data_IF_130904691003
#
_entry.id   IF_130904691003
#
_cell.length_a   1.000
_cell.length_b   1.000
_cell.length_c   1.000
_cell.angle_alpha   90.00
_cell.angle_beta   90.00
_cell.angle_gamma   90.00
#
_symmetry.space_group_name_H-M   'P 1'
#
loop_
_entity.id
_entity.type
_entity.pdbx_description
1 polymer ?
#
# COMPACT_ATOMS: atom_id res chain seq x y z
N UNK A 1 2.09 -18.12 6.08
CA UNK A 1 3.10 -17.66 5.86
C UNK A 1 4.28 -17.84 6.46
N UNK A 2 4.91 -18.15 7.58
CA UNK A 2 5.55 -18.64 8.41
C UNK A 2 6.16 -20.29 8.10
N UNK A 3 5.07 -21.30 7.82
CA UNK A 3 5.22 -22.35 7.52
C UNK A 3 6.09 -22.79 5.97
N UNK A 4 5.51 -21.56 5.03
CA UNK A 4 5.83 -21.60 3.91
C UNK A 4 7.40 -21.08 3.42
N UNK A 5 7.84 -19.90 4.19
CA UNK A 5 8.85 -19.31 4.02
C UNK A 5 10.27 -20.03 5.09
N UNK A 6 10.05 -20.39 6.27
CA UNK A 6 11.13 -20.93 7.47
C UNK A 6 11.57 -21.65 6.18
N UNK A 7 11.21 -22.53 5.85
CA UNK A 7 12.11 -23.67 4.38
C UNK A 7 12.94 -23.31 3.44
N UNK A 8 12.74 -22.13 3.35
CA UNK A 8 13.51 -21.42 2.15
C UNK A 8 14.50 -20.48 3.12
N UNK A 9 14.68 -20.71 3.96
CA UNK A 9 15.61 -19.85 4.99
C UNK A 9 15.28 -18.23 4.58
N UNK A 10 14.27 -17.39 4.66
CA UNK A 10 14.16 -16.13 5.23
C UNK A 10 14.29 -15.93 6.74
N UNK A 11 14.37 -14.95 6.68
CA UNK A 11 14.33 -14.53 8.38
C UNK A 11 13.26 -14.35 8.96
N UNK A 12 13.27 -14.37 10.38
CA UNK A 12 12.12 -14.38 11.21
C UNK A 12 11.49 -13.14 11.24
N UNK A 13 12.57 -11.87 11.13
CA UNK A 13 12.15 -10.22 11.00
C UNK A 13 11.23 -10.51 9.74
N UNK A 14 11.85 -10.77 8.39
CA UNK A 14 11.11 -10.44 7.32
C UNK A 14 9.69 -11.23 7.37
N UNK A 15 9.40 -12.83 7.87
CA UNK A 15 8.43 -13.40 8.18
C UNK A 15 7.02 -12.73 8.74
N UNK A 16 7.48 -11.69 9.97
CA UNK A 16 7.26 -11.27 11.09
C UNK A 16 6.13 -9.98 10.01
N UNK A 17 7.62 -9.19 9.35
CA UNK A 17 7.29 -8.00 8.22
C UNK A 17 6.39 -8.13 7.51
N UNK A 18 6.63 -9.36 7.05
CA UNK A 18 5.05 -9.98 5.83
C UNK A 18 3.82 -10.49 6.66
N UNK A 19 4.21 -11.07 7.61
CA UNK A 19 3.18 -11.25 8.92
C UNK A 19 1.95 -10.07 8.78
N UNK A 20 2.81 -9.07 9.45
CA UNK A 20 2.34 -7.88 10.17
C UNK A 20 1.17 -6.99 9.28
N UNK A 21 1.55 -7.21 7.58
CA UNK A 21 0.46 -6.02 7.21
C UNK A 21 -0.83 -6.50 6.93
N UNK A 22 -0.95 -7.94 7.12
CA UNK A 22 -2.38 -8.15 7.70
C UNK A 22 -3.10 -8.44 8.80
N UNK A 23 -2.54 -7.36 9.38
CA UNK A 23 -2.96 -7.20 11.13
C UNK A 23 -4.38 -6.94 11.09
N UNK A 24 -4.89 -7.06 11.60
CA UNK A 24 -6.77 -7.53 11.68
C UNK A 24 -7.48 -7.25 10.49
N UNK A 25 -7.08 -7.85 9.34
CA UNK A 25 -7.37 -8.04 8.06
C UNK A 25 -7.84 -9.53 8.16
N UNK A 26 -6.65 -10.34 8.02
CA UNK A 26 -6.26 -11.93 7.29
C UNK A 26 -6.23 -12.39 8.45
N UNK A 27 -7.10 -12.43 9.33
CA UNK A 27 -6.59 -13.23 10.83
C UNK A 27 -5.19 -13.00 11.63
N UNK A 28 -4.34 -12.19 11.19
CA UNK A 28 -3.19 -11.86 11.10
C UNK A 28 -3.02 -10.91 12.85
N UNK A 29 -2.23 -10.96 13.58
CA UNK A 29 -2.29 -10.83 15.27
C UNK A 29 -1.02 -10.10 15.21
N UNK A 30 -0.34 -10.29 14.64
CA UNK A 30 1.11 -9.69 14.78
C UNK A 30 0.92 -7.59 14.11
N UNK A 31 0.91 -6.93 15.33
CA UNK A 31 0.80 -5.76 14.84
C UNK A 31 2.39 -5.12 14.24
N UNK A 32 2.03 -4.08 13.27
CA UNK A 32 2.61 -3.27 13.03
C UNK A 32 3.72 -2.34 13.74
N UNK A 33 5.35 -2.49 14.16
CA UNK A 33 5.95 -1.61 15.49
C UNK A 33 7.18 -1.11 14.62
N UNK A 34 7.49 -1.34 13.75
CA UNK A 34 8.94 -1.02 12.82
C UNK A 34 8.20 -0.21 12.02
N UNK A 35 9.44 1.22 10.82
CA UNK A 35 8.44 1.46 10.17
C UNK A 35 8.54 0.98 9.07
N UNK A 36 9.23 0.29 8.95
CA UNK A 36 8.95 -0.82 7.63
C UNK A 36 7.62 -1.27 7.18
N UNK A 37 7.41 -2.04 8.58
CA UNK A 37 5.93 -2.81 8.65
C UNK A 37 5.37 -1.73 8.66
N UNK A 38 5.06 -0.62 9.06
CA UNK A 38 4.31 0.19 9.21
C UNK A 38 3.60 1.12 7.63
N UNK A 39 4.88 1.30 6.95
CA UNK A 39 4.95 1.17 5.64
C UNK A 39 4.34 0.04 4.68
N UNK A 40 5.03 -1.29 4.97
CA UNK A 40 4.17 -1.93 3.68
C UNK A 40 2.62 -2.34 4.16
N UNK A 41 2.08 -1.93 5.62
CA UNK A 41 0.63 -1.92 5.57
C UNK A 41 -0.01 -0.76 5.23
N UNK A 42 0.48 0.26 5.29
CA UNK A 42 0.07 1.73 4.82
C UNK A 42 -0.27 1.28 3.35
N UNK A 43 0.82 1.06 2.18
CA UNK A 43 1.01 0.96 1.33
C UNK A 43 0.44 -0.54 0.51
N UNK A 44 0.34 -1.33 0.61
CA UNK A 44 -0.90 -2.76 0.52
C UNK A 44 -2.14 -2.10 -0.25
N UNK A 45 -2.97 -1.65 0.67
CA UNK A 45 -4.33 -0.93 -0.33
C UNK A 45 -4.38 0.08 -0.74
N UNK A 46 -3.25 0.96 -0.66
CA UNK A 46 -3.17 2.09 -1.37
C UNK A 46 -2.70 2.22 -2.62
N UNK A 47 -1.71 0.93 -3.06
CA UNK A 47 -0.65 0.58 -4.26
C UNK A 47 -2.50 -0.11 -5.25
N UNK A 48 -3.02 -0.37 -4.56
CA UNK A 48 -4.48 -0.93 -5.29
C UNK A 48 -5.65 0.00 -6.15
N UNK A 49 -5.77 1.18 -5.26
CA UNK A 49 -6.28 2.68 -5.97
C UNK A 49 -5.63 3.29 -6.48
N UNK A 50 -4.07 3.28 -6.95
CA UNK A 50 -3.28 3.79 -7.35
C UNK A 50 -3.26 3.27 -8.84
N UNK A 51 -2.54 1.54 -8.61
CA UNK A 51 -3.11 0.97 -10.03
C UNK A 51 -4.11 1.14 -10.45
N UNK A 52 -5.42 0.90 -10.09
CA UNK A 52 -7.23 1.10 -10.53
C UNK A 52 -6.61 2.49 -11.13
N UNK A 53 -6.17 3.91 -10.92
CA UNK A 53 -6.61 4.73 -11.34
C UNK A 53 -5.37 4.85 -12.39
N UNK A 54 -4.42 4.66 -12.26
CA UNK A 54 -3.81 4.61 -13.34
C UNK A 54 -4.09 3.65 -14.73
N UNK A 55 -4.72 2.41 -14.65
CA UNK A 55 -5.47 2.00 -15.55
C UNK A 55 -6.94 2.96 -16.13
N UNK A 56 -7.05 4.03 -15.53
CA UNK A 56 -8.55 4.97 -16.23
C UNK A 56 -7.46 6.02 -16.58
N UNK A 57 -5.91 5.87 -16.83
CA UNK A 57 -5.77 7.39 -17.29
C UNK A 57 -5.01 6.80 -18.11
N UNK A 58 -5.14 7.86 -20.26
CA UNK A 58 -4.55 7.72 -21.17
C UNK A 58 -3.12 7.56 -20.52
N UNK A 59 -2.31 8.32 -19.83
CA UNK A 59 -0.85 8.18 -19.73
C UNK A 59 -0.29 7.60 -18.53
N UNK A 60 -1.78 6.43 -18.28
CA UNK A 60 -0.98 5.70 -17.06
C UNK A 60 -0.37 6.20 -15.66
N UNK A 61 0.72 6.04 -15.26
CA UNK A 61 1.04 6.83 -14.07
C UNK A 61 1.85 7.96 -14.50
N UNK A 62 2.24 8.32 -15.57
CA UNK A 62 2.95 9.64 -16.26
C UNK A 62 2.02 10.65 -15.72
N UNK A 63 2.86 11.66 -14.82
CA UNK A 63 1.79 12.64 -14.70
C UNK A 63 0.60 12.82 -13.63
N UNK A 64 0.57 11.52 -13.01
CA UNK A 64 -0.36 11.60 -11.90
C UNK A 64 0.11 12.41 -10.60
N UNK A 65 -0.98 13.32 -10.40
CA UNK A 65 -0.80 14.13 -9.21
C UNK A 65 -1.85 13.81 -7.76
N UNK A 66 -1.01 13.65 -6.88
CA UNK A 66 -1.92 13.80 -5.71
C UNK A 66 -3.40 14.28 -5.87
N UNK A 67 -3.36 15.32 -6.07
CA UNK A 67 -4.69 16.03 -5.99
C UNK A 67 -5.94 15.26 -6.72
N UNK A 68 -5.60 14.87 -7.81
CA UNK A 68 -6.34 13.72 -8.89
C UNK A 68 -6.69 12.47 -8.27
N UNK A 69 -5.33 12.03 -7.51
CA UNK A 69 -5.77 10.64 -6.90
C UNK A 69 -6.70 10.80 -5.74
N UNK A 70 -6.12 11.89 -4.83
CA UNK A 70 -7.61 12.26 -3.67
C UNK A 70 -8.84 11.94 -4.15
N UNK A 71 -9.23 12.60 -5.22
CA UNK A 71 -10.71 12.63 -5.92
C UNK A 71 -11.28 11.31 -5.74
N UNK A 72 -10.33 10.71 -6.81
CA UNK A 72 -10.34 8.83 -6.59
C UNK A 72 -10.49 7.82 -5.19
N UNK A 73 -9.67 8.38 -4.49
CA UNK A 73 -9.44 8.09 -2.94
C UNK A 73 -11.15 7.96 -2.33
N UNK A 74 -11.48 9.16 -2.63
CA UNK A 74 -12.82 9.82 -1.71
C UNK A 74 -13.92 9.09 -2.69
N UNK A 75 -13.79 9.24 -3.61
CA UNK A 75 -14.88 8.04 -4.03
C UNK A 75 -14.88 6.67 -3.68
N UNK A 76 -16.14 6.23 -3.12
CA UNK A 76 -16.05 5.11 -2.35
C UNK A 76 -16.30 3.55 -3.34
N UNK A 77 -17.41 4.04 -4.23
CA UNK A 77 -17.17 2.99 -5.27
C UNK A 77 -16.10 2.68 -6.07
N UNK A 78 -15.08 3.78 -6.52
CA UNK A 78 -14.02 3.38 -7.04
C UNK A 78 -13.22 2.68 -6.38
N UNK A 79 -12.38 1.38 -6.60
CA UNK A 79 -11.50 0.28 -5.78
C UNK A 79 -12.09 0.35 -4.80
N UNK A 80 -13.60 -0.60 -5.04
CA UNK A 80 -14.76 -0.80 -3.73
C UNK A 80 -13.92 -1.79 -2.44
N UNK A 81 -13.00 -2.37 -3.38
CA UNK A 81 -12.35 -3.59 -2.30
C UNK A 81 -11.15 -3.05 -2.12
N UNK A 82 -10.72 -1.76 -1.65
CA UNK A 82 -9.71 -1.43 -0.96
C UNK A 82 -10.38 -0.66 -0.03
N UNK A 83 -9.57 -0.95 1.44
CA UNK A 83 -9.99 -0.08 2.89
C UNK A 83 -9.12 0.87 2.84
N UNK A 84 -10.37 2.31 3.11
CA UNK A 84 -9.79 3.91 3.02
C UNK A 84 -9.19 4.05 4.64
N UNK A 85 -9.96 3.37 5.51
CA UNK A 85 -9.72 3.32 6.91
C UNK A 85 -8.18 2.18 7.18
N UNK A 86 -8.05 1.57 6.63
CA UNK A 86 -6.55 0.84 7.14
C UNK A 86 -5.55 1.73 6.13
N UNK A 87 -5.91 2.46 5.10
CA UNK A 87 -4.43 3.29 4.58
C UNK A 87 -4.89 4.53 5.70
N UNK A 88 -5.76 4.80 6.14
CA UNK A 88 -5.84 6.30 6.66
C UNK A 88 -4.82 5.80 8.15
N UNK A 89 -5.65 4.93 8.81
CA UNK A 89 -4.84 3.97 10.09
C UNK A 89 -3.33 4.13 9.53
N UNK A 90 -2.89 3.46 8.34
CA UNK A 90 -1.18 3.70 8.23
C UNK A 90 -0.89 4.96 8.59
N UNK A 91 -1.09 5.79 7.67
CA UNK A 91 -0.88 6.79 7.55
C UNK A 91 -0.54 7.83 8.90
N UNK A 92 -1.66 7.62 9.85
CA UNK A 92 -1.17 7.97 11.10
C UNK A 92 -0.23 7.67 11.82
N UNK A 93 -0.16 6.00 11.62
CA UNK A 93 1.07 5.18 12.11
C UNK A 93 2.09 5.56 12.14
N UNK A 94 2.52 6.41 11.11
CA UNK A 94 3.63 6.52 10.29
C UNK A 94 3.92 8.00 10.65
N UNK A 95 3.09 8.35 11.57
CA UNK A 95 2.98 10.14 11.47
C UNK A 95 2.90 11.47 10.20
N UNK A 96 2.90 10.91 9.33
CA UNK A 96 2.33 11.57 8.32
C UNK A 96 1.55 11.96 7.31
N UNK A 97 1.06 12.72 6.84
CA UNK A 97 -0.26 13.17 6.42
C UNK A 97 -1.02 12.22 5.15
N UNK A 98 -1.89 12.06 4.69
CA UNK A 98 -2.59 11.15 3.66
C UNK A 98 -1.86 11.72 2.68
N UNK A 99 -1.81 13.17 1.93
CA UNK A 99 -1.17 13.46 1.09
C UNK A 99 0.27 12.89 0.68
N UNK A 100 1.06 13.61 1.75
CA UNK A 100 2.19 12.37 1.90
C UNK A 100 2.53 11.39 1.55
N UNK A 101 1.70 10.30 2.16
CA UNK A 101 1.56 8.25 1.74
C UNK A 101 1.64 8.78 0.30
N UNK A 102 0.44 9.34 -0.23
CA UNK A 102 -0.18 8.80 -1.67
C UNK A 102 1.32 9.55 -3.01
N UNK A 103 2.11 10.78 -2.23
CA UNK A 103 3.13 11.00 -3.08
C UNK A 103 4.09 10.42 -2.91
N UNK A 104 4.26 9.45 -1.89
CA UNK A 104 5.35 8.46 -1.85
C UNK A 104 5.16 6.93 -2.63
N UNK A 105 4.15 6.87 -2.70
CA UNK A 105 3.34 5.82 -3.50
C UNK A 105 3.11 5.73 -4.92
N UNK A 106 2.64 6.89 -4.86
CA UNK A 106 3.00 7.62 -6.46
C UNK A 106 4.12 7.51 -7.05
N UNK A 107 4.97 7.96 -6.33
CA UNK A 107 6.34 8.10 -6.66
C UNK A 107 7.26 6.52 -6.99
N UNK A 108 7.30 5.63 -6.03
CA UNK A 108 7.54 4.37 -6.11
C UNK A 108 6.49 3.32 -7.16
N UNK A 109 5.86 3.42 -7.63
CA UNK A 109 5.34 2.82 -8.56
C UNK A 109 5.28 3.94 -9.84
N UNK A 110 5.81 4.36 -9.96
CA UNK A 110 5.97 5.52 -11.22
C UNK A 110 7.65 4.62 -11.53
N UNK A 111 8.37 4.77 -10.69
CA UNK A 111 9.87 4.28 -10.91
C UNK A 111 9.88 2.73 -11.41
N UNK A 112 8.56 2.35 -11.24
CA UNK A 112 8.78 0.83 -11.22
C UNK A 112 7.37 0.97 -12.67
N UNK A 113 7.08 1.86 -13.14
CA UNK A 113 6.07 1.91 -14.07
C UNK A 113 6.06 0.60 -15.03
N UNK A 114 6.75 0.55 -15.80
CA UNK A 114 7.41 -0.64 -16.77
C UNK A 114 6.94 -1.98 -15.98
N UNK A 115 7.80 -2.09 -15.14
CA UNK A 115 7.38 -3.71 -14.51
C UNK A 115 6.29 -3.45 -13.67
N UNK A 116 5.34 -2.75 -14.01
CA UNK A 116 3.90 -2.69 -13.51
C UNK A 116 3.08 -2.98 -14.54
N UNK A 117 3.73 -2.61 -16.21
CA UNK A 117 2.57 -2.26 -16.93
C UNK A 117 1.66 -1.44 -16.81
N UNK A 118 2.17 -0.62 -16.33
CA UNK A 118 1.89 1.01 -15.80
C UNK A 118 2.43 2.18 -16.16
#
# INVERSE_FOLDING_TARGET
VRELLEPEGISDDDITTIISHGYGLTGATIKPTTDCQKSLFAVDELTGIVHAYALMRPEKMSGMSVKSLKKKFKDKRFAAKCNREVIQRGADDLGIDLGTLMELCIKGMTERADELDL
#
